data_IF_971523592234
#
_entry.id   IF_971523592234
#
_cell.length_a   1.000
_cell.length_b   1.000
_cell.length_c   1.000
_cell.angle_alpha   90.00
_cell.angle_beta   90.00
_cell.angle_gamma   90.00
#
_symmetry.space_group_name_H-M   'P 1'
#
loop_
_entity.id
_entity.type
_entity.pdbx_description
1 polymer ?
#
# COMPACT_ATOMS: atom_id res chain seq x y z
N UNK A 1 -8.25 14.74 -13.29
CA UNK A 1 -8.46 14.57 -12.20
C UNK A 1 -7.37 14.48 -10.84
N UNK A 2 -6.88 15.50 -10.28
CA UNK A 2 -5.62 15.06 -9.78
C UNK A 2 -6.67 14.57 -8.41
N UNK A 3 -6.54 13.59 -8.01
CA UNK A 3 -7.30 13.44 -6.15
C UNK A 3 -6.40 14.34 -5.65
N UNK A 4 -6.87 15.37 -4.56
CA UNK A 4 -6.25 15.90 -3.22
C UNK A 4 -6.24 14.96 -2.56
N UNK A 5 -5.16 14.76 -1.59
CA UNK A 5 -4.95 13.79 -0.51
C UNK A 5 -4.16 14.21 0.84
N UNK A 6 -4.19 15.74 0.77
CA UNK A 6 -3.84 16.37 1.90
C UNK A 6 -4.79 15.98 3.44
N UNK A 7 -6.14 15.74 2.76
CA UNK A 7 -6.89 14.95 3.91
C UNK A 7 -6.25 13.85 4.74
N UNK A 8 -5.65 13.03 4.03
CA UNK A 8 -5.10 11.87 4.47
C UNK A 8 -4.23 12.35 6.06
N UNK A 9 -3.84 13.86 5.88
CA UNK A 9 -2.64 14.04 6.64
C UNK A 9 -3.45 14.69 8.10
N UNK A 10 -4.94 15.01 7.82
CA UNK A 10 -5.37 15.19 8.76
C UNK A 10 -6.45 14.16 9.87
N UNK A 11 -5.96 12.84 9.50
CA UNK A 11 -5.57 11.51 10.24
C UNK A 11 -5.58 12.08 11.90
N UNK A 12 -6.07 12.01 12.49
CA UNK A 12 -5.30 12.23 13.71
C UNK A 12 -4.93 10.92 14.93
N UNK A 13 -4.94 9.95 14.11
CA UNK A 13 -4.45 8.50 14.37
C UNK A 13 -3.13 8.13 13.15
N UNK A 14 -2.12 7.81 13.98
CA UNK A 14 -1.08 7.20 13.33
C UNK A 14 -1.37 6.17 12.26
N UNK A 15 -2.09 5.05 13.06
CA UNK A 15 -2.87 3.93 12.38
C UNK A 15 -3.12 4.39 11.42
N UNK A 16 -4.75 5.28 11.26
CA UNK A 16 -5.54 5.77 10.63
C UNK A 16 -4.55 6.24 9.19
N UNK A 17 -3.44 7.11 9.55
CA UNK A 17 -2.49 7.62 8.12
C UNK A 17 -2.13 6.47 7.56
N UNK A 18 -1.85 5.34 8.11
CA UNK A 18 -0.76 4.27 7.35
C UNK A 18 -1.67 3.48 6.81
N UNK A 19 -3.11 3.16 7.47
CA UNK A 19 -3.52 2.53 7.34
C UNK A 19 -4.72 3.02 5.75
N UNK A 20 -5.05 4.25 5.55
CA UNK A 20 -5.64 4.65 4.43
C UNK A 20 -4.37 4.85 3.30
N UNK A 21 -3.10 5.07 3.40
CA UNK A 21 -2.12 5.03 2.44
C UNK A 21 -2.13 3.64 1.83
N UNK A 22 -1.93 2.36 2.83
CA UNK A 22 -1.75 0.94 2.34
C UNK A 22 -2.96 0.69 1.39
N UNK A 23 -4.38 1.02 1.75
CA UNK A 23 -5.25 0.85 1.05
C UNK A 23 -5.31 1.12 -0.44
N UNK A 24 -5.01 2.83 -0.41
CA UNK A 24 -5.03 3.97 -1.57
C UNK A 24 -3.44 3.21 -2.32
N UNK A 25 -2.80 2.58 -1.78
CA UNK A 25 -1.44 2.21 -2.79
C UNK A 25 -2.19 0.97 -3.39
N UNK A 26 -3.40 -0.25 -2.79
CA UNK A 26 -3.59 -1.28 -3.89
C UNK A 26 -4.43 -0.64 -4.92
N UNK A 27 -5.03 0.64 -4.59
CA UNK A 27 -5.58 1.14 -5.98
C UNK A 27 -4.61 1.72 -6.97
N UNK A 28 -3.57 2.43 -6.49
CA UNK A 28 -2.90 3.10 -7.43
C UNK A 28 -1.48 2.36 -7.48
N UNK A 29 -1.37 1.23 -7.12
CA UNK A 29 -0.11 0.79 -6.73
C UNK A 29 0.83 1.47 -6.21
N UNK A 30 1.99 0.70 -5.18
CA UNK A 30 3.03 1.27 -4.38
C UNK A 30 4.03 2.19 -4.82
N UNK A 31 4.91 2.19 -6.54
CA UNK A 31 5.04 3.29 -6.62
C UNK A 31 4.49 4.34 -7.23
N UNK A 32 3.74 4.28 -7.79
CA UNK A 32 3.11 5.73 -8.11
C UNK A 32 2.05 6.50 -6.83
N UNK A 33 1.72 5.71 -6.03
CA UNK A 33 1.34 6.35 -4.55
C UNK A 33 2.40 7.50 -3.69
N UNK A 34 3.11 6.63 -4.06
CA UNK A 34 4.58 7.13 -3.42
C UNK A 34 4.71 8.46 -3.80
N UNK A 35 4.88 8.43 -5.13
CA UNK A 35 5.51 9.46 -6.14
C UNK A 35 4.57 10.77 -5.60
N UNK A 36 3.21 10.22 -5.78
CA UNK A 36 2.13 11.33 -6.02
C UNK A 36 1.94 12.27 -4.53
N UNK A 37 2.42 11.31 -3.28
CA UNK A 37 2.20 11.83 -2.23
C UNK A 37 3.08 12.25 -1.46
N UNK A 38 4.60 12.00 -2.03
CA UNK A 38 5.66 12.27 -1.25
C UNK A 38 5.77 13.65 -1.42
N UNK A 39 5.61 14.60 -1.64
CA UNK A 39 5.06 16.06 -1.83
C UNK A 39 3.77 16.98 -1.30
N UNK A 40 2.90 15.88 -0.93
CA UNK A 40 1.90 16.40 0.17
C UNK A 40 2.04 15.79 1.71
N UNK A 41 2.66 14.13 2.05
CA UNK A 41 2.85 14.44 3.13
C UNK A 41 3.57 14.63 4.05
N UNK A 42 3.46 15.48 5.52
CA UNK A 42 3.58 16.44 6.24
C UNK A 42 4.89 14.69 7.22
N UNK A 43 4.49 13.78 6.99
CA UNK A 43 5.47 11.98 7.44
C UNK A 43 5.65 11.55 6.38
N UNK A 44 7.04 11.85 5.83
CA UNK A 44 7.14 10.60 4.94
C UNK A 44 7.61 9.51 5.83
N UNK A 45 7.58 9.40 6.40
CA UNK A 45 7.89 7.86 7.84
C UNK A 45 6.65 7.08 7.56
N UNK A 46 5.51 7.94 7.77
CA UNK A 46 4.20 7.48 7.94
C UNK A 46 4.00 6.85 6.45
N UNK A 47 4.01 7.80 5.47
CA UNK A 47 4.07 7.24 4.26
C UNK A 47 4.43 5.80 3.45
N UNK A 48 5.76 6.16 4.13
CA UNK A 48 6.75 5.14 3.48
C UNK A 48 5.98 3.52 4.10
N UNK A 49 6.20 3.59 5.48
CA UNK A 49 5.45 2.48 6.38
C UNK A 49 4.08 2.54 5.28
N UNK A 50 3.10 3.07 5.04
CA UNK A 50 1.68 2.49 4.16
C UNK A 50 2.37 2.27 3.38
N UNK A 51 3.19 2.69 2.15
CA UNK A 51 2.67 1.99 0.81
C UNK A 51 3.52 1.05 0.82
N UNK A 52 4.36 0.32 1.77
CA UNK A 52 5.14 -0.77 1.88
C UNK A 52 4.66 -2.07 2.65
N UNK A 53 3.78 -1.56 3.19
CA UNK A 53 2.69 -2.02 3.92
C UNK A 53 1.46 -2.55 2.49
N UNK A 54 1.07 -1.78 1.53
CA UNK A 54 0.16 -2.25 0.70
C UNK A 54 0.88 -2.10 -0.51
N UNK A 55 2.04 -3.17 -0.08
CA UNK A 55 2.32 -3.65 -1.63
C UNK A 55 2.46 -5.17 -1.85
N UNK A 56 1.86 -6.65 -0.77
CA UNK A 56 1.63 -7.51 -1.29
C UNK A 56 0.42 -7.81 -1.78
N UNK A 57 -0.44 -6.79 -1.79
CA UNK A 57 -2.03 -7.83 -1.47
C UNK A 57 -2.17 -8.12 -2.61
N UNK A 58 -2.98 -6.78 -4.22
CA UNK A 58 -3.30 -7.50 -5.22
C UNK A 58 -2.09 -7.36 -5.65
N UNK A 59 -2.93 -7.89 -7.67
CA UNK A 59 -2.21 -8.08 -8.34
C UNK A 59 -1.48 -6.78 -9.01
N UNK A 60 -2.57 -6.06 -8.85
CA UNK A 60 -2.75 -4.21 -9.24
C UNK A 60 -2.14 -3.71 -8.34
N UNK A 61 -2.20 -4.15 -7.15
CA UNK A 61 -1.35 -3.03 -5.91
C UNK A 61 -0.10 -2.73 -5.74
N UNK A 62 1.29 -3.57 -6.61
CA UNK A 62 2.48 -3.60 -6.79
C UNK A 62 2.87 -4.28 -8.01
N UNK A 63 3.83 -3.55 -8.58
CA UNK A 63 4.68 -3.63 -9.82
C UNK A 63 5.26 -4.99 -9.84
N UNK A 64 5.97 -5.50 -8.10
CA UNK A 64 6.64 -6.33 -7.98
C UNK A 64 5.13 -7.65 -8.17
N UNK A 65 4.88 -7.48 -8.00
CA UNK A 65 3.61 -8.20 -7.76
C UNK A 65 3.25 -8.83 -9.12
N UNK A 66 3.52 -8.22 -10.30
CA UNK A 66 3.29 -8.10 -11.54
C UNK A 66 4.31 -8.67 -12.09
N UNK A 67 5.83 -8.11 -11.47
CA UNK A 67 6.60 -9.46 -11.97
C UNK A 67 6.83 -10.51 -11.52
N UNK A 68 6.24 -10.95 -10.34
CA UNK A 68 6.07 -12.36 -9.66
C UNK A 68 5.23 -13.37 -10.70
N UNK A 69 4.25 -12.64 -11.06
CA UNK A 69 2.82 -13.28 -12.30
C UNK A 69 4.12 -13.73 -13.50
N UNK A 70 4.72 -12.63 -13.98
CA UNK A 70 5.23 -12.28 -15.15
C UNK A 70 6.60 -13.27 -15.28
N UNK A 71 7.51 -13.31 -14.40
CA UNK A 71 8.53 -13.80 -14.45
C UNK A 71 8.49 -15.15 -13.96
N UNK A 72 7.74 -15.66 -12.90
CA UNK A 72 6.91 -16.95 -12.24
C UNK A 72 6.40 -17.90 -13.14
N UNK A 73 5.83 -17.50 -14.33
CA UNK A 73 4.61 -17.82 -15.07
C UNK A 73 3.59 -18.67 -13.88
N UNK A 74 2.89 -17.64 -12.84
CA UNK A 74 1.84 -18.26 -11.89
C UNK A 74 0.91 -17.68 -12.52
N UNK A 75 -0.47 -17.82 -12.30
CA UNK A 75 -1.53 -17.28 -12.47
C UNK A 75 -1.60 -16.20 -11.09
N UNK A 76 -2.21 -14.82 -11.39
CA UNK A 76 -2.82 -14.17 -10.27
C UNK A 76 -3.58 -14.12 -9.29
N UNK A 77 -4.31 -15.72 -9.36
CA UNK A 77 -4.99 -16.04 -8.18
C UNK A 77 -3.58 -17.02 -7.49
N UNK A 78 -3.01 -17.34 -7.66
CA UNK A 78 -1.92 -18.07 -7.47
C UNK A 78 -0.48 -17.48 -6.34
N UNK A 79 -0.76 -16.20 -6.99
CA UNK A 79 -0.14 -15.11 -5.83
C UNK A 79 -0.66 -14.29 -4.80
N UNK A 80 -2.23 -14.09 -5.40
CA UNK A 80 -3.42 -13.60 -3.94
C UNK A 80 -2.91 -14.62 -2.45
N UNK A 81 -3.45 -15.58 -2.96
CA UNK A 81 -3.36 -17.12 -2.11
C UNK A 81 -2.45 -16.23 -0.60
N UNK A 82 -1.14 -16.21 -0.97
CA UNK A 82 0.22 -15.71 -0.29
C UNK A 82 -0.32 -14.36 -0.12
N UNK A 83 0.02 -13.69 -0.89
CA UNK A 83 0.19 -12.14 -0.76
C UNK A 83 -1.16 -11.29 -0.25
N UNK A 84 -2.60 -11.82 -0.20
CA UNK A 84 -3.44 -11.12 0.54
C UNK A 84 -3.54 -10.87 1.99
N UNK A 85 -2.91 -12.94 2.17
CA UNK A 85 -3.31 -13.19 3.54
C UNK A 85 -1.97 -11.83 4.50
N UNK A 86 -0.91 -12.01 4.19
CA UNK A 86 0.31 -11.29 3.96
C UNK A 86 -0.51 -9.50 4.28
N UNK A 87 -0.85 -9.10 3.13
CA UNK A 87 -1.19 -7.90 3.52
C UNK A 87 -2.44 -7.81 4.27
N UNK A 88 -2.93 -8.52 4.77
CA UNK A 88 -3.70 -8.39 5.77
C UNK A 88 -3.13 -8.41 7.07
N UNK A 89 -2.25 -9.48 7.42
CA UNK A 89 -1.40 -9.83 8.53
C UNK A 89 -0.09 -8.67 8.99
N UNK A 90 0.10 -8.00 7.89
CA UNK A 90 0.61 -6.82 7.94
C UNK A 90 0.37 -5.40 8.12
N UNK A 91 -0.81 -5.33 7.67
CA UNK A 91 -2.27 -4.23 8.06
C UNK A 91 -2.56 -4.24 9.37
N UNK A 92 -2.83 -5.54 9.76
CA UNK A 92 -3.12 -5.73 11.11
C UNK A 92 -1.91 -5.53 12.27
N UNK A 93 -0.84 -5.72 11.84
CA UNK A 93 0.20 -5.28 12.57
C UNK A 93 0.54 -4.44 12.76
N UNK A 94 0.96 -3.81 11.58
CA UNK A 94 1.34 -2.38 11.55
C UNK A 94 -0.18 -0.76 12.41
N UNK A 95 -1.16 -1.68 12.07
CA UNK A 95 -2.04 -0.73 13.09
C UNK A 95 -2.32 -1.37 14.47
N UNK A 96 -1.31 -2.43 14.77
CA UNK A 96 -1.34 -2.64 16.93
C UNK A 96 -0.05 -1.81 16.85
N UNK A 97 0.75 -1.79 15.95
CA UNK A 97 1.68 -1.06 16.43
C UNK A 97 1.90 0.40 16.28
N UNK A 98 1.11 1.30 15.67
CA UNK A 98 1.24 2.96 15.25
C UNK A 98 -0.36 3.57 16.43
#
# INVERSE_FOLDING_TARGET
MFVDFSEISFLPSRAGVVGAVALLSQAISNVPATVTLMGRAQDWRRLLLGVNVGGPGLVSGSLENLISVRLGGARARDLHRYSVPDFVASLIVCLAIC
#
